data_IF_641579818696
#
_entry.id   IF_641579818696
#
_cell.length_a   1.000
_cell.length_b   1.000
_cell.length_c   1.000
_cell.angle_alpha   90.00
_cell.angle_beta   90.00
_cell.angle_gamma   90.00
#
_symmetry.space_group_name_H-M   'P 1'
#
loop_
_entity.id
_entity.type
_entity.pdbx_description
1 polymer ?
#
# COMPACT_ATOMS: atom_id res chain seq x y z
N UNK A 1 -9.15 -28.66 -13.50
CA UNK A 1 -8.87 -27.41 -14.04
C UNK A 1 -8.21 -26.81 -12.06
N UNK A 2 -6.95 -26.67 -11.88
CA UNK A 2 -6.94 -26.19 -10.26
C UNK A 2 -7.21 -24.75 -10.11
N UNK A 3 -7.10 -24.12 -9.26
CA UNK A 3 -7.52 -23.03 -8.14
C UNK A 3 -6.62 -22.46 -7.32
N UNK A 4 -6.38 -20.93 -7.71
CA UNK A 4 -5.03 -20.88 -6.43
C UNK A 4 -5.81 -20.72 -5.52
N UNK A 5 -5.27 -21.54 -4.87
CA UNK A 5 -5.16 -21.44 -3.08
C UNK A 5 -5.58 -20.23 -2.05
N UNK A 6 -4.58 -19.49 -3.11
CA UNK A 6 -4.78 -17.76 -2.04
C UNK A 6 -5.27 -16.97 -2.94
N UNK A 7 -6.38 -16.69 -3.95
CA UNK A 7 -6.73 -15.57 -4.60
C UNK A 7 -8.21 -16.51 -5.67
N UNK A 8 -8.19 -17.57 -5.96
CA UNK A 8 -9.67 -18.55 -6.77
C UNK A 8 -9.08 -18.27 -7.87
N UNK A 9 -8.23 -17.70 -8.29
CA UNK A 9 -7.52 -17.67 -10.34
C UNK A 9 -7.67 -19.41 -10.62
N UNK A 10 -7.87 -19.27 -11.72
CA UNK A 10 -7.70 -20.39 -12.23
C UNK A 10 -6.08 -20.80 -13.20
N UNK A 11 -5.38 -21.84 -12.65
CA UNK A 11 -4.09 -22.11 -12.82
C UNK A 11 -4.38 -23.03 -13.65
N UNK A 12 -3.36 -22.74 -14.67
CA UNK A 12 -2.87 -24.06 -15.75
C UNK A 12 -2.16 -25.07 -15.23
N UNK A 13 -1.95 -26.13 -15.72
CA UNK A 13 -0.98 -27.34 -15.54
C UNK A 13 0.64 -27.28 -15.45
N UNK A 14 0.99 -25.95 -15.97
CA UNK A 14 2.48 -25.49 -16.07
C UNK A 14 2.68 -23.95 -15.60
N UNK A 15 1.84 -23.54 -15.12
CA UNK A 15 2.10 -22.57 -14.02
C UNK A 15 2.73 -22.47 -12.86
N UNK A 16 4.00 -22.37 -12.82
CA UNK A 16 4.56 -22.01 -11.38
C UNK A 16 4.28 -21.16 -10.45
N UNK A 17 3.57 -20.26 -10.97
CA UNK A 17 3.16 -18.90 -9.91
C UNK A 17 1.64 -18.53 -10.84
N UNK A 18 0.91 -17.88 -9.70
CA UNK A 18 -0.50 -17.76 -9.83
C UNK A 18 0.16 -16.21 -10.80
N UNK A 19 -0.60 -15.99 -11.98
CA UNK A 19 -0.69 -14.67 -12.61
C UNK A 19 -1.40 -13.56 -12.14
N UNK A 20 -2.45 -13.42 -11.53
CA UNK A 20 -3.27 -12.92 -10.55
C UNK A 20 -2.76 -12.47 -9.21
N UNK A 21 -1.84 -12.95 -8.62
CA UNK A 21 -1.44 -12.67 -7.19
C UNK A 21 0.00 -13.13 -6.86
N UNK A 22 0.54 -13.52 -8.00
CA UNK A 22 2.12 -14.04 -8.19
C UNK A 22 2.21 -15.29 -6.67
N UNK A 23 1.44 -15.62 -6.25
CA UNK A 23 1.83 -16.80 -5.75
C UNK A 23 2.39 -17.67 -6.22
N UNK A 24 3.64 -18.45 -5.30
CA UNK A 24 4.05 -19.89 -6.13
C UNK A 24 3.20 -20.89 -6.01
N UNK A 25 3.33 -21.49 -7.20
CA UNK A 25 2.23 -22.89 -7.55
C UNK A 25 3.01 -23.81 -7.38
N UNK A 26 3.15 -24.91 -5.73
CA UNK A 26 3.79 -26.28 -5.83
C UNK A 26 2.60 -27.02 -6.78
N UNK A 27 3.09 -27.36 -8.04
CA UNK A 27 2.92 -28.57 -8.80
C UNK A 27 3.13 -29.96 -8.63
N UNK A 28 1.82 -30.59 -7.59
CA UNK A 28 2.39 -31.69 -6.81
C UNK A 28 2.17 -32.65 -7.88
N UNK A 29 2.94 -33.43 -8.43
CA UNK A 29 3.19 -35.25 -9.01
C UNK A 29 3.11 -35.54 -7.74
N UNK A 30 1.62 -36.57 -7.46
CA UNK A 30 1.75 -37.72 -6.55
C UNK A 30 2.81 -38.03 -6.46
N UNK A 31 2.92 -38.11 -4.64
CA UNK A 31 3.29 -39.64 -4.09
C UNK A 31 2.60 -39.10 -2.82
N UNK A 32 2.19 -40.30 -2.12
CA UNK A 32 1.62 -40.69 -0.78
C UNK A 32 2.69 -40.54 0.59
N UNK A 33 2.26 -39.37 1.58
CA UNK A 33 2.55 -39.47 2.61
C UNK A 33 2.38 -38.37 3.56
N UNK A 34 1.59 -39.48 4.59
CA UNK A 34 0.71 -38.65 5.56
C UNK A 34 1.79 -38.16 6.62
N UNK A 35 1.77 -36.50 7.00
CA UNK A 35 2.48 -35.88 7.81
C UNK A 35 1.73 -35.20 8.61
N UNK A 36 1.42 -35.30 9.54
CA UNK A 36 0.89 -34.87 10.94
C UNK A 36 1.87 -33.67 11.54
N UNK A 37 1.46 -32.37 11.41
CA UNK A 37 2.32 -31.22 11.90
C UNK A 37 1.49 -30.84 12.88
N UNK A 38 1.64 -30.90 14.16
CA UNK A 38 0.78 -30.46 14.94
C UNK A 38 1.57 -28.51 15.14
N UNK A 39 0.75 -27.52 14.35
CA UNK A 39 1.34 -26.39 14.82
C UNK A 39 0.66 -25.90 16.07
N UNK A 40 1.91 -25.05 16.52
CA UNK A 40 1.70 -24.08 17.81
C UNK A 40 1.13 -23.07 17.32
N UNK A 41 -0.15 -23.12 17.31
CA UNK A 41 -0.51 -21.52 17.15
C UNK A 41 -0.04 -20.79 17.88
N UNK A 42 1.28 -20.21 17.50
CA UNK A 42 1.88 -18.90 18.37
C UNK A 42 1.07 -17.82 17.78
N UNK A 43 0.25 -17.11 17.38
CA UNK A 43 -0.06 -16.03 16.94
C UNK A 43 -0.92 -15.21 17.79
N UNK A 44 -1.38 -14.96 19.31
CA UNK A 44 -2.56 -14.13 19.57
C UNK A 44 -1.71 -12.13 18.90
N UNK A 45 -2.81 -13.00 17.75
CA UNK A 45 -3.12 -11.82 16.88
C UNK A 45 -4.28 -11.40 16.43
N UNK A 46 -4.71 -10.07 17.57
CA UNK A 46 -6.11 -9.95 17.28
C UNK A 46 -6.93 -9.88 16.08
N UNK A 47 -8.25 -10.34 16.63
CA UNK A 47 -8.96 -10.05 14.83
C UNK A 47 -9.24 -9.13 14.29
N UNK A 48 -9.12 -8.17 15.44
CA UNK A 48 -9.27 -7.14 14.47
C UNK A 48 -8.02 -6.45 13.27
N UNK A 49 -7.15 -7.00 13.18
CA UNK A 49 -5.45 -6.71 12.32
C UNK A 49 -5.98 -7.58 11.14
N UNK A 50 -6.69 -8.69 11.29
CA UNK A 50 -7.23 -9.46 9.79
C UNK A 50 -8.12 -8.93 8.56
N UNK A 51 -8.81 -8.17 9.48
CA UNK A 51 -10.03 -7.38 9.20
C UNK A 51 -9.77 -6.32 8.23
N UNK A 52 -8.74 -5.64 9.09
CA UNK A 52 -8.26 -3.94 8.18
C UNK A 52 -7.69 -4.40 7.25
N UNK A 53 -6.44 -5.52 6.92
CA UNK A 53 -6.07 -5.85 6.09
C UNK A 53 -6.99 -6.55 4.62
N UNK A 54 -7.37 -7.02 5.20
CA UNK A 54 -8.54 -8.12 4.23
C UNK A 54 -9.73 -6.85 3.42
N UNK A 55 -9.86 -5.46 4.07
CA UNK A 55 -10.40 -4.23 4.00
C UNK A 55 -9.48 -3.40 2.21
N UNK A 56 -8.46 -3.62 2.81
CA UNK A 56 -7.38 -2.93 2.11
C UNK A 56 -7.24 -3.71 0.75
N UNK A 57 -7.12 -5.08 1.34
CA UNK A 57 -7.25 -5.81 -0.40
C UNK A 57 -8.40 -5.96 -1.24
N UNK A 58 -9.48 -5.84 -0.54
CA UNK A 58 -10.49 -5.67 -1.39
C UNK A 58 -11.09 -4.41 -1.60
N UNK A 59 -10.33 -3.08 -1.80
CA UNK A 59 -10.37 -2.26 -2.40
C UNK A 59 -9.91 -2.22 -3.71
N UNK A 60 -10.90 -2.52 -4.49
CA UNK A 60 -10.67 -2.84 -6.25
C UNK A 60 -10.69 -1.19 -6.66
N UNK A 61 -10.45 0.20 -6.15
CA UNK A 61 -10.27 1.20 -6.77
C UNK A 61 -8.72 1.62 -6.30
N UNK A 62 -8.18 0.94 -5.84
CA UNK A 62 -6.89 0.91 -5.28
C UNK A 62 -5.86 0.40 -6.33
N UNK A 63 -4.72 0.82 -6.84
CA UNK A 63 -3.75 -0.01 -7.31
C UNK A 63 -2.89 -0.92 -6.53
N UNK A 64 -2.72 -2.02 -7.18
CA UNK A 64 -2.16 -2.87 -6.24
C UNK A 64 -0.78 -2.53 -5.49
N UNK A 65 -0.03 -1.68 -6.34
CA UNK A 65 1.10 -0.82 -5.88
C UNK A 65 0.49 -0.38 -4.28
N UNK A 66 -0.60 0.79 -4.37
CA UNK A 66 -0.69 1.25 -3.11
C UNK A 66 -1.69 0.33 -1.70
N UNK A 67 -1.88 -0.96 -2.53
CA UNK A 67 -3.16 -2.04 -1.67
C UNK A 67 -1.58 -2.48 -0.91
N UNK A 68 0.07 -3.40 -1.50
CA UNK A 68 0.85 -3.89 -0.56
C UNK A 68 1.88 -2.30 0.40
N UNK A 69 1.74 -1.51 -0.36
CA UNK A 69 2.00 -0.05 0.61
C UNK A 69 1.17 0.16 1.88
N UNK A 70 0.15 0.22 1.83
CA UNK A 70 -1.24 0.16 3.07
C UNK A 70 -1.13 -0.78 3.83
N UNK A 71 -0.59 -1.98 3.15
CA UNK A 71 -0.54 -3.10 4.59
C UNK A 71 0.58 -2.85 5.16
N UNK A 72 2.05 -2.25 4.30
CA UNK A 72 2.78 -2.43 4.65
C UNK A 72 3.16 -1.64 6.18
N UNK A 73 2.26 -0.23 6.50
CA UNK A 73 2.66 0.90 6.77
C UNK A 73 1.76 0.44 8.25
N UNK A 74 -0.19 -0.57 7.81
CA UNK A 74 -0.65 -0.79 8.85
C UNK A 74 -0.12 -1.73 10.02
N UNK A 75 0.88 -2.88 9.23
CA UNK A 75 1.46 -3.79 10.13
C UNK A 75 2.66 -3.26 10.53
N UNK A 76 3.29 -2.69 10.28
CA UNK A 76 4.36 -1.73 10.90
C UNK A 76 4.02 -0.68 12.46
N UNK A 77 2.53 -0.52 12.24
CA UNK A 77 2.08 0.35 13.01
C UNK A 77 2.69 1.63 12.93
N UNK A 78 2.92 2.04 11.43
CA UNK A 78 3.15 3.14 11.57
C UNK A 78 4.64 3.68 11.32
N UNK A 79 5.67 2.99 12.37
CA UNK A 79 6.83 3.05 11.68
C UNK A 79 7.24 3.56 10.75
N UNK A 80 7.22 2.50 9.49
CA UNK A 80 7.13 2.56 8.13
C UNK A 80 5.69 3.63 7.52
N UNK A 81 6.22 5.05 6.61
CA UNK A 81 5.45 5.62 6.19
C UNK A 81 5.38 5.56 4.99
N UNK A 82 5.80 4.51 4.37
CA UNK A 82 5.66 4.40 2.86
C UNK A 82 7.00 4.57 1.72
N UNK A 83 7.13 3.85 0.81
CA UNK A 83 8.04 4.17 -0.24
C UNK A 83 8.40 5.64 -0.21
N UNK A 84 9.19 5.71 -1.33
CA UNK A 84 9.50 7.27 -2.23
C UNK A 84 7.90 6.95 -3.06
N UNK A 85 7.34 8.26 -3.07
CA UNK A 85 6.05 8.60 -3.86
C UNK A 85 6.79 9.21 -5.03
N UNK A 86 7.13 8.92 -5.93
CA UNK A 86 7.33 9.80 -7.44
C UNK A 86 6.56 10.75 -7.93
N UNK A 87 5.72 10.37 -8.00
CA UNK A 87 4.18 11.25 -8.58
C UNK A 87 3.79 12.44 -7.51
N UNK A 88 4.09 12.19 -6.28
CA UNK A 88 3.42 13.07 -5.08
C UNK A 88 5.04 14.14 -5.55
N UNK A 89 6.00 13.71 -5.36
CA UNK A 89 7.47 14.87 -5.41
C UNK A 89 6.83 15.60 -6.69
N UNK A 90 7.22 15.15 -7.76
CA UNK A 90 7.33 15.64 -9.17
C UNK A 90 6.04 16.78 -9.28
N UNK A 91 4.52 16.14 -8.91
CA UNK A 91 3.41 16.80 -8.96
C UNK A 91 2.92 17.44 -7.88
N UNK A 92 3.21 16.99 -6.82
CA UNK A 92 3.35 17.88 -5.61
C UNK A 92 1.17 17.95 -5.22
N UNK A 93 0.85 19.08 -4.93
CA UNK A 93 -0.51 19.81 -5.20
C UNK A 93 -1.79 18.88 -6.24
N UNK A 94 -0.75 19.28 -7.28
CA UNK A 94 -1.88 18.09 -8.25
C UNK A 94 -2.05 16.60 -7.70
N UNK A 95 -0.92 16.31 -8.17
CA UNK A 95 -0.88 14.55 -6.95
C UNK A 95 -2.15 14.59 -6.36
N UNK A 96 -2.50 15.33 -4.88
CA UNK A 96 -2.87 15.41 -3.86
C UNK A 96 -4.53 15.64 -4.14
N UNK A 97 -4.93 16.51 -5.10
CA UNK A 97 -5.39 17.17 -5.83
C UNK A 97 -6.40 15.49 -5.64
N UNK A 98 -5.95 15.35 -7.65
CA UNK A 98 -6.28 13.50 -7.96
C UNK A 98 -6.40 12.63 -7.08
N UNK A 99 -6.00 12.82 -5.64
CA UNK A 99 -5.87 11.45 -4.46
C UNK A 99 -7.07 11.91 -3.96
N UNK A 100 -7.73 13.13 -4.07
CA UNK A 100 -8.68 14.07 -3.03
C UNK A 100 -7.94 13.97 -1.54
N UNK A 101 -6.34 14.60 -1.29
CA UNK A 101 -6.40 15.14 -0.06
C UNK A 101 -6.54 16.94 -0.38
N UNK A 102 -7.54 17.14 -0.18
CA UNK A 102 -7.90 18.69 -0.70
C UNK A 102 -6.74 19.51 0.18
N UNK A 103 -6.60 19.32 1.64
CA UNK A 103 -6.16 19.92 2.78
C UNK A 103 -4.52 20.16 2.15
N UNK A 104 -3.86 18.87 2.26
CA UNK A 104 -2.48 18.56 1.98
C UNK A 104 -2.29 19.63 0.38
N UNK A 105 -3.08 19.47 -0.23
CA UNK A 105 -3.31 20.13 -1.49
C UNK A 105 -2.99 21.83 -1.25
N UNK A 106 -3.82 22.47 -0.78
CA UNK A 106 -4.05 23.59 -0.28
C UNK A 106 -2.75 24.31 0.13
N UNK A 107 -2.76 23.71 1.06
CA UNK A 107 -1.67 24.19 1.95
C UNK A 107 -0.48 24.09 1.71
N UNK A 108 -0.11 22.66 0.92
CA UNK A 108 1.11 22.38 -0.11
C UNK A 108 1.52 23.62 -0.78
N UNK A 109 0.19 23.71 -1.40
CA UNK A 109 0.22 25.17 -2.83
C UNK A 109 0.48 26.23 -2.24
N UNK A 110 0.17 26.94 -1.50
CA UNK A 110 0.32 28.19 -0.36
C UNK A 110 1.69 28.51 -0.03
N UNK A 111 1.53 27.21 0.69
CA UNK A 111 3.34 27.04 1.37
C UNK A 111 4.23 27.09 0.08
N UNK A 112 4.25 26.16 -0.79
CA UNK A 112 5.31 26.40 -1.98
C UNK A 112 5.67 27.28 -2.82
N UNK A 113 4.43 28.15 -2.64
CA UNK A 113 3.71 29.53 -3.33
C UNK A 113 4.55 30.58 -2.21
N UNK A 114 4.29 30.53 -1.32
CA UNK A 114 5.02 31.87 -0.82
C UNK A 114 6.63 31.33 -0.60
N UNK A 115 7.37 30.24 -0.08
CA UNK A 115 8.55 29.56 -0.19
C UNK A 115 9.21 30.54 -1.63
N UNK A 116 8.54 29.91 -2.59
CA UNK A 116 9.27 29.73 -3.88
C UNK A 116 9.24 31.54 -4.44
N UNK A 117 8.32 32.35 -3.72
CA UNK A 117 8.67 34.01 -3.51
C UNK A 117 10.03 34.04 -3.20
N UNK A 118 10.44 33.57 -2.41
CA UNK A 118 11.70 33.76 -1.40
C UNK A 118 13.31 33.10 -2.71
N UNK A 119 12.57 31.72 -2.37
CA UNK A 119 13.89 30.70 -3.09
C UNK A 119 12.97 29.68 -3.40
N UNK A 120 13.26 29.32 -4.86
CA UNK A 120 12.98 28.13 -5.19
C UNK A 120 13.60 26.87 -4.39
N UNK A 121 14.49 27.09 -4.32
CA UNK A 121 15.37 25.68 -3.01
C UNK A 121 14.22 25.25 -2.09
N UNK A 122 13.60 26.42 -1.83
CA UNK A 122 12.29 26.15 -0.49
C UNK A 122 11.35 25.24 -0.83
N UNK A 123 11.14 25.89 -2.53
CA UNK A 123 9.87 25.14 -2.55
C UNK A 123 10.36 23.54 -2.88
N UNK A 124 11.22 23.29 -3.34
CA UNK A 124 11.78 21.80 -3.39
C UNK A 124 11.84 21.19 -2.34
N UNK A 125 12.21 22.10 -1.11
CA UNK A 125 12.19 21.05 0.51
C UNK A 125 11.04 20.60 0.10
N UNK A 126 9.36 21.36 -0.19
CA UNK A 126 8.34 20.85 -0.21
C UNK A 126 8.06 20.02 -0.45
N UNK A 127 8.46 19.53 -2.10
CA UNK A 127 8.33 18.91 -3.16
C UNK A 127 9.04 17.17 -2.28
N UNK A 128 10.30 17.27 -1.52
CA UNK A 128 10.70 16.47 -1.05
C UNK A 128 9.91 16.03 -0.24
N UNK A 129 9.15 16.29 0.88
CA UNK A 129 8.66 15.76 1.47
C UNK A 129 6.83 15.27 0.88
N UNK A 130 6.24 15.75 0.37
CA UNK A 130 5.46 15.29 -0.64
C UNK A 130 5.92 13.94 -1.06
N UNK A 131 7.12 13.57 -1.78
CA UNK A 131 7.84 12.61 -2.09
C UNK A 131 8.09 11.26 -1.09
N UNK A 132 8.41 11.94 0.18
CA UNK A 132 8.80 10.64 1.26
C UNK A 132 7.73 10.60 1.93
N UNK A 133 6.50 11.21 2.01
CA UNK A 133 5.15 11.15 2.89
C UNK A 133 3.84 10.59 1.98
N UNK A 134 4.19 10.76 0.78
CA UNK A 134 2.97 11.00 -0.03
C UNK A 134 1.95 10.03 -0.19
N UNK A 135 2.78 8.67 0.38
CA UNK A 135 2.22 7.15 0.29
C UNK A 135 1.47 7.34 2.18
N UNK A 136 2.29 7.79 2.76
CA UNK A 136 1.06 8.12 4.25
C UNK A 136 0.05 9.30 4.04
N UNK A 137 0.35 9.99 3.69
CA UNK A 137 -0.55 10.88 3.14
C UNK A 137 -2.43 10.06 2.76
N UNK A 138 -2.17 9.99 1.42
CA UNK A 138 -3.14 9.01 1.04
C UNK A 138 -3.73 7.73 2.15
N UNK A 139 -2.54 7.16 2.44
CA UNK A 139 -2.88 5.82 3.60
C UNK A 139 -3.95 6.37 4.43
N UNK A 140 -3.52 7.86 4.93
CA UNK A 140 -4.24 8.46 6.23
C UNK A 140 -5.88 8.47 5.68
N UNK A 141 -5.90 9.07 4.36
CA UNK A 141 -7.00 9.48 3.88
C UNK A 141 -7.72 8.41 3.38
N UNK A 142 -7.29 6.72 3.15
CA UNK A 142 -8.43 6.29 3.11
C UNK A 142 -8.67 5.25 4.15
N UNK A 143 -7.44 4.66 4.79
CA UNK A 143 -7.27 4.04 5.91
C UNK A 143 -8.49 4.47 7.33
N UNK A 144 -7.34 5.88 7.39
CA UNK A 144 -8.06 6.17 8.59
C UNK A 144 -9.14 7.41 8.48
N UNK A 145 -9.61 7.78 7.15
CA UNK A 145 -10.50 8.98 6.95
C UNK A 145 -9.91 10.30 7.62
N UNK A 146 -8.84 10.70 7.73
CA UNK A 146 -8.26 11.62 7.90
C UNK A 146 -7.58 12.25 7.24
N UNK A 147 -7.57 13.53 7.03
CA UNK A 147 -6.85 14.74 6.28
C UNK A 147 -5.49 15.14 7.17
N UNK A 148 -4.26 14.80 6.63
CA UNK A 148 -3.33 15.61 7.81
C UNK A 148 -2.21 16.30 6.26
N UNK A 149 -1.57 17.31 7.49
CA UNK A 149 -0.20 17.74 6.88
C UNK A 149 0.71 17.67 6.61
N UNK A 150 1.62 17.17 5.62
CA UNK A 150 2.75 16.53 5.56
C UNK A 150 3.68 15.87 7.05
#
# INVERSE_FOLDING_TARGET
MSLCEKCGYDLRATDKFCGACGTHVKVSGSQDGNFTIEIENSSTMDSGDKSVVNEINNMSFLSPYYRQEFIKIYESNESYTGEWNWMSFLFGPFWAILKGLWLSAIVGFLVAALLGFISDYLAMLIAVLFGLRGNYLYYSRIVKSKQIIY
#
